data_IF_931632624796
#
_entry.id   IF_931632624796
#
_cell.length_a   1.000
_cell.length_b   1.000
_cell.length_c   1.000
_cell.angle_alpha   90.00
_cell.angle_beta   90.00
_cell.angle_gamma   90.00
#
_symmetry.space_group_name_H-M   'P 1'
#
loop_
_entity.id
_entity.type
_entity.pdbx_description
1 polymer ?
#
# COMPACT_ATOMS: atom_id res chain seq x y z
N UNK A 1 8.02 -3.44 -29.19
CA UNK A 1 9.18 -3.34 -29.89
C UNK A 1 9.72 -5.24 -29.86
N UNK A 2 10.37 -6.44 -30.99
CA UNK A 2 10.62 -7.63 -30.76
C UNK A 2 11.84 -6.89 -29.71
N UNK A 3 12.25 -8.14 -28.95
CA UNK A 3 13.22 -8.05 -28.01
C UNK A 3 13.04 -7.21 -26.47
N UNK A 4 12.66 -5.67 -26.42
CA UNK A 4 12.29 -5.13 -25.53
C UNK A 4 10.90 -5.72 -24.52
N UNK A 5 11.67 -5.73 -23.06
CA UNK A 5 11.09 -6.14 -21.95
C UNK A 5 9.42 -6.25 -22.29
N UNK A 6 8.62 -6.72 -21.47
CA UNK A 6 7.16 -6.30 -21.75
C UNK A 6 6.71 -6.78 -19.85
N UNK A 7 5.84 -6.12 -20.34
CA UNK A 7 4.70 -5.79 -18.75
C UNK A 7 4.35 -7.55 -18.51
N UNK A 8 4.31 -8.41 -19.85
CA UNK A 8 3.77 -10.03 -19.45
C UNK A 8 5.20 -10.79 -18.83
N UNK A 9 6.02 -10.30 -19.30
CA UNK A 9 7.30 -10.97 -18.87
C UNK A 9 7.70 -10.60 -17.32
N UNK A 10 7.19 -9.39 -17.25
CA UNK A 10 7.90 -8.55 -15.42
C UNK A 10 6.22 -9.12 -14.47
N UNK A 11 5.47 -9.09 -15.24
CA UNK A 11 4.22 -9.91 -14.24
C UNK A 11 3.98 -11.43 -14.07
N UNK A 12 4.73 -12.13 -15.02
CA UNK A 12 5.06 -13.69 -15.15
C UNK A 12 5.81 -13.85 -13.79
N UNK A 13 7.38 -13.19 -13.74
CA UNK A 13 8.29 -13.11 -12.52
C UNK A 13 7.86 -12.75 -11.62
N UNK A 14 7.26 -11.70 -11.67
CA UNK A 14 6.15 -10.93 -10.13
C UNK A 14 5.48 -12.13 -9.89
N UNK A 15 4.37 -13.08 -10.66
CA UNK A 15 3.19 -13.64 -10.57
C UNK A 15 3.93 -15.33 -9.33
N UNK A 16 4.92 -15.75 -10.06
CA UNK A 16 6.11 -16.66 -9.79
C UNK A 16 6.20 -16.23 -8.20
N UNK A 17 6.91 -15.53 -7.74
CA UNK A 17 7.35 -14.49 -6.68
C UNK A 17 6.21 -14.43 -5.80
N UNK A 18 5.19 -13.72 -5.80
CA UNK A 18 4.11 -13.85 -5.56
C UNK A 18 3.29 -15.45 -4.64
N UNK A 19 2.97 -16.25 -5.80
CA UNK A 19 2.39 -17.29 -5.29
C UNK A 19 3.96 -18.16 -4.41
N UNK A 20 4.69 -17.75 -4.75
CA UNK A 20 5.52 -18.51 -3.73
C UNK A 20 5.57 -18.51 -2.07
N UNK A 21 5.42 -17.38 -2.01
CA UNK A 21 5.24 -16.30 -0.76
C UNK A 21 3.82 -16.51 -0.22
N UNK A 22 2.70 -16.81 -0.85
CA UNK A 22 1.37 -16.75 -0.81
C UNK A 22 1.22 -18.92 -0.30
N UNK A 23 1.67 -19.39 -0.96
CA UNK A 23 1.76 -20.80 -0.35
C UNK A 23 2.56 -20.60 0.84
N UNK A 24 3.55 -20.17 0.72
CA UNK A 24 4.19 -19.92 2.26
C UNK A 24 3.50 -19.10 3.40
N UNK A 25 2.87 -18.39 3.35
CA UNK A 25 1.96 -17.47 4.15
C UNK A 25 0.88 -18.69 4.56
N UNK A 26 -0.05 -18.84 3.89
CA UNK A 26 -0.80 -20.11 4.44
C UNK A 26 -0.26 -21.30 5.08
N UNK A 27 0.65 -22.13 4.60
CA UNK A 27 1.07 -23.19 5.74
C UNK A 27 1.99 -22.69 6.72
N UNK A 28 2.19 -21.15 6.76
CA UNK A 28 2.11 -20.31 8.12
C UNK A 28 1.20 -19.94 9.09
N UNK A 29 -0.19 -19.87 8.32
CA UNK A 29 -1.75 -19.70 9.18
C UNK A 29 -1.22 -17.92 9.01
N UNK A 30 -0.82 -17.29 7.88
CA UNK A 30 -0.15 -16.08 8.04
C UNK A 30 -2.00 -15.17 8.30
N UNK A 31 -2.09 -14.24 8.94
CA UNK A 31 -3.30 -13.56 8.89
C UNK A 31 -3.83 -12.56 7.97
N UNK A 32 -2.70 -11.87 7.22
CA UNK A 32 -3.37 -11.70 5.77
C UNK A 32 -1.74 -11.57 4.79
N UNK A 33 -2.39 -11.41 3.41
CA UNK A 33 -0.83 -10.99 2.74
C UNK A 33 -1.33 -9.90 1.80
N UNK A 34 -0.38 -9.41 1.43
CA UNK A 34 -0.55 -7.89 0.59
C UNK A 34 0.26 -8.38 -0.54
N UNK A 35 -0.51 -8.15 -2.15
CA UNK A 35 0.30 -9.06 -3.46
C UNK A 35 0.77 -7.86 -4.17
N UNK A 36 1.02 -7.07 -3.53
CA UNK A 36 1.59 -5.68 -3.89
C UNK A 36 2.15 -4.32 -2.86
N UNK A 37 3.31 -3.51 -2.98
CA UNK A 37 3.33 -2.08 -2.74
C UNK A 37 3.68 -1.10 -3.15
N UNK A 38 3.08 -0.01 -2.96
CA UNK A 38 3.65 1.24 -3.89
C UNK A 38 3.93 0.92 -5.35
N UNK A 39 3.08 0.29 -6.85
CA UNK A 39 3.43 -0.27 -7.92
C UNK A 39 2.76 1.01 -8.57
N UNK A 40 3.01 2.25 -8.46
CA UNK A 40 1.71 3.19 -8.30
C UNK A 40 1.90 3.20 -10.43
N UNK A 41 2.76 2.66 -11.45
CA UNK A 41 3.21 2.98 -12.43
C UNK A 41 2.47 1.29 -12.50
N UNK A 42 2.33 0.74 -12.42
CA UNK A 42 2.10 -0.85 -13.10
C UNK A 42 0.61 -1.11 -12.19
N UNK A 43 0.14 0.41 -11.53
CA UNK A 43 -1.24 -0.11 -10.67
C UNK A 43 -2.93 -0.18 -12.50
N UNK A 44 -2.30 0.74 -13.35
CA UNK A 44 -3.17 1.01 -14.37
C UNK A 44 -3.00 -0.59 -15.08
N UNK A 45 -2.00 -1.68 -14.85
CA UNK A 45 -2.52 -2.95 -15.22
C UNK A 45 -3.46 -3.99 -15.00
N UNK A 46 -4.37 -3.39 -14.99
CA UNK A 46 -5.38 -4.03 -14.17
C UNK A 46 -5.68 -5.27 -14.34
N UNK A 47 -5.66 -6.09 -15.79
CA UNK A 47 -5.85 -7.40 -15.93
C UNK A 47 -4.97 -8.46 -15.40
N UNK A 48 -3.82 -7.87 -15.31
CA UNK A 48 -2.51 -8.64 -14.95
C UNK A 48 -2.64 -8.59 -13.67
N UNK A 49 -3.25 -7.12 -12.82
CA UNK A 49 -3.29 -7.21 -11.18
C UNK A 49 -4.86 -8.09 -10.71
N UNK A 50 -5.69 -7.97 -11.58
CA UNK A 50 -6.62 -9.06 -11.15
C UNK A 50 -6.58 -10.56 -11.64
N UNK A 51 -5.58 -10.97 -12.23
CA UNK A 51 -4.91 -12.14 -12.51
C UNK A 51 -4.17 -12.44 -11.50
N UNK A 52 -3.24 -11.93 -11.05
CA UNK A 52 -2.53 -12.06 -9.80
C UNK A 52 -3.10 -12.42 -8.33
N UNK A 53 -4.29 -11.03 -8.10
CA UNK A 53 -4.69 -11.01 -7.05
C UNK A 53 -5.63 -12.60 -7.02
N UNK A 54 -6.54 -12.95 -8.42
CA UNK A 54 -7.01 -14.39 -8.54
C UNK A 54 -6.39 -15.76 -8.13
N UNK A 55 -5.25 -16.19 -8.73
CA UNK A 55 -3.96 -17.08 -8.39
C UNK A 55 -3.87 -16.76 -6.75
N UNK A 56 -3.02 -15.49 -6.20
CA UNK A 56 -2.87 -15.74 -5.09
C UNK A 56 -4.14 -15.61 -3.95
N UNK A 57 -5.21 -15.98 -4.10
CA UNK A 57 -6.04 -16.26 -3.63
C UNK A 57 -6.94 -17.88 -3.75
N UNK A 58 -6.52 -18.06 -5.02
CA UNK A 58 -6.50 -20.04 -5.04
C UNK A 58 -5.45 -20.73 -4.35
N UNK A 59 -4.26 -20.31 -3.53
CA UNK A 59 -3.06 -20.65 -3.23
C UNK A 59 -3.00 -20.46 -1.39
N UNK A 60 -3.72 -18.88 -1.26
CA UNK A 60 -3.99 -18.85 0.15
C UNK A 60 -5.35 -18.22 0.27
N UNK A 61 -5.60 -18.92 1.67
CA UNK A 61 -7.21 -19.03 2.30
C UNK A 61 -7.58 -17.47 3.01
N UNK A 62 -6.69 -16.85 3.52
CA UNK A 62 -6.50 -15.73 4.24
C UNK A 62 -6.89 -14.54 3.61
N UNK A 63 -7.51 -13.08 4.19
CA UNK A 63 -7.72 -11.87 3.26
C UNK A 63 -6.20 -11.36 2.57
N UNK A 64 -6.62 -11.05 1.42
CA UNK A 64 -5.76 -10.52 0.63
C UNK A 64 -5.67 -9.06 0.40
N UNK A 65 -4.51 -8.20 0.11
CA UNK A 65 -4.73 -6.77 -0.11
C UNK A 65 -3.85 -6.55 -0.96
N UNK A 66 -3.67 -5.35 -1.28
CA UNK A 66 -2.50 -4.56 -2.42
C UNK A 66 -2.56 -3.31 -1.07
N UNK A 67 -1.08 -2.71 -0.64
CA UNK A 67 -0.37 -1.66 -0.41
C UNK A 67 0.00 -0.72 -1.73
N UNK A 68 -1.09 0.68 -1.79
CA UNK A 68 -1.18 1.87 -2.99
C UNK A 68 -0.09 2.66 -2.07
N UNK A 69 0.72 3.78 -2.85
CA UNK A 69 1.27 4.67 -2.39
C UNK A 69 0.20 6.01 -1.89
N UNK A 70 0.66 6.70 -0.99
CA UNK A 70 0.07 7.92 -0.58
C UNK A 70 -0.53 8.69 -2.19
N UNK A 71 -1.72 9.29 -1.62
CA UNK A 71 -2.49 9.75 -3.05
C UNK A 71 -2.54 8.77 -4.02
N UNK A 72 -3.28 7.87 -4.13
CA UNK A 72 -3.35 6.97 -5.31
C UNK A 72 -4.23 5.69 -4.87
N UNK A 73 -5.19 6.02 -3.70
CA UNK A 73 -6.03 5.51 -3.19
C UNK A 73 -7.49 5.55 -4.10
N UNK A 74 -7.57 6.64 -5.02
CA UNK A 74 -8.55 6.76 -6.22
C UNK A 74 -8.07 6.40 -7.34
N UNK A 75 -6.51 5.38 -7.47
CA UNK A 75 -6.23 5.80 -8.60
C UNK A 75 -6.01 3.87 -8.96
N UNK A 76 -6.32 2.95 -8.18
CA UNK A 76 -6.41 2.37 -8.04
C UNK A 76 -8.07 1.27 -8.83
N UNK A 77 -7.91 1.02 -10.00
CA UNK A 77 -9.45 0.85 -10.02
C UNK A 77 -10.13 -0.52 -10.11
N UNK A 78 -9.07 -1.10 -9.48
CA UNK A 78 -9.79 -2.66 -9.20
C UNK A 78 -9.74 -3.20 -7.81
N UNK A 79 -10.32 -2.02 -6.53
CA UNK A 79 -9.98 -2.51 -5.26
C UNK A 79 -11.22 -3.45 -4.65
N UNK A 80 -11.79 -4.00 -6.11
CA UNK A 80 -13.33 -5.06 -5.88
C UNK A 80 -13.00 -6.45 -5.57
N UNK A 81 -11.39 -6.65 -6.34
CA UNK A 81 -10.96 -8.29 -6.35
C UNK A 81 -9.81 -8.75 -4.98
N UNK A 82 -9.65 -7.69 -4.17
CA UNK A 82 -8.92 -7.89 -2.79
C UNK A 82 -9.88 -7.77 -1.91
N UNK A 83 -9.61 -8.61 -0.94
CA UNK A 83 -10.66 -8.04 0.53
C UNK A 83 -10.56 -7.22 1.30
N UNK A 84 -9.44 -6.71 1.50
CA UNK A 84 -9.09 -4.98 2.39
C UNK A 84 -8.43 -3.78 1.73
N UNK A 85 -8.76 -2.82 1.27
CA UNK A 85 -8.05 -1.83 0.61
C UNK A 85 -6.80 -1.35 1.34
N UNK A 86 -5.69 -1.10 1.51
CA UNK A 86 -4.38 -0.31 2.12
C UNK A 86 -3.55 0.55 1.01
N UNK A 87 -2.95 1.42 2.00
CA UNK A 87 -2.50 2.41 1.53
C UNK A 87 -1.13 2.66 2.51
N UNK A 88 -0.27 3.43 1.77
CA UNK A 88 1.13 3.91 2.53
C UNK A 88 0.73 4.96 3.14
N UNK A 89 0.17 5.68 4.12
CA UNK A 89 -0.11 6.47 5.31
C UNK A 89 0.86 7.56 5.20
N UNK A 90 1.40 8.13 4.25
CA UNK A 90 2.88 8.86 4.93
C UNK A 90 2.17 10.46 3.93
N UNK A 91 1.80 10.73 5.17
CA UNK A 91 0.66 12.01 4.82
C UNK A 91 1.43 13.67 5.89
N UNK A 92 2.00 14.45 5.13
CA UNK A 92 2.80 15.86 5.70
C UNK A 92 2.07 16.31 6.91
N UNK A 93 2.60 17.10 8.05
CA UNK A 93 1.56 18.06 9.32
C UNK A 93 0.67 18.62 8.02
N UNK A 94 -0.49 18.95 9.37
CA UNK A 94 -1.87 19.44 8.91
C UNK A 94 -2.51 18.74 7.90
N UNK A 95 -2.51 17.49 7.27
CA UNK A 95 -3.15 17.68 5.91
C UNK A 95 -3.81 16.42 6.28
N UNK A 96 -3.92 15.38 7.31
CA UNK A 96 -4.77 14.14 7.58
C UNK A 96 -5.79 14.50 7.65
N UNK A 97 -6.94 15.57 7.75
CA UNK A 97 -8.46 15.62 7.96
C UNK A 97 -9.04 15.79 6.46
N UNK A 98 -8.00 16.07 5.37
CA UNK A 98 -8.31 16.23 4.12
C UNK A 98 -8.02 14.99 3.83
N UNK A 99 -6.96 14.48 3.57
CA UNK A 99 -6.82 13.51 2.74
C UNK A 99 -7.23 12.15 3.71
N UNK A 100 -7.76 12.28 4.63
CA UNK A 100 -8.65 10.94 5.44
C UNK A 100 -10.35 11.49 4.81
N UNK A 101 -10.67 12.37 4.34
CA UNK A 101 -11.70 12.66 3.73
C UNK A 101 -11.80 12.43 2.19
N UNK A 102 -10.43 12.39 1.37
CA UNK A 102 -10.50 11.94 0.17
C UNK A 102 -10.57 10.27 0.02
N UNK A 103 -9.85 9.63 0.91
CA UNK A 103 -9.68 7.98 1.22
C UNK A 103 -11.28 7.66 1.71
N UNK A 104 -11.87 8.30 2.20
CA UNK A 104 -13.16 7.85 2.75
C UNK A 104 -14.28 7.54 1.44
N UNK A 105 -14.23 8.20 0.74
CA UNK A 105 -14.66 8.32 -0.73
C UNK A 105 -14.13 6.90 -1.48
N UNK A 106 -13.14 6.21 -1.27
CA UNK A 106 -12.84 5.23 -1.83
C UNK A 106 -13.31 3.99 -1.06
N UNK A 107 -13.20 4.07 0.44
CA UNK A 107 -13.34 3.02 1.43
C UNK A 107 -15.12 3.12 1.52
N UNK A 108 -15.85 4.08 0.87
CA UNK A 108 -17.28 4.16 1.16
C UNK A 108 -17.91 3.77 -0.24
N UNK A 109 -17.04 3.59 -1.33
CA UNK A 109 -17.30 3.15 -2.91
C UNK A 109 -17.26 2.10 -2.39
N UNK A 110 -16.31 1.02 -2.43
CA UNK A 110 -15.94 -0.41 -2.22
C UNK A 110 -16.81 -0.91 -1.49
N UNK A 111 -16.80 -0.33 0.05
CA UNK A 111 -17.38 -0.69 1.26
C UNK A 111 -16.51 -2.48 1.41
N UNK A 112 -15.41 -2.20 1.63
CA UNK A 112 -14.23 -2.81 2.16
C UNK A 112 -13.03 -2.27 3.63
N UNK A 113 -12.96 -2.91 4.12
CA UNK A 113 -12.65 -2.44 5.66
C UNK A 113 -10.86 -1.72 4.60
N UNK A 114 -10.73 -1.03 5.64
CA UNK A 114 -9.31 -0.10 5.29
C UNK A 114 -8.35 -0.20 6.79
N UNK A 115 -7.14 0.10 6.23
CA UNK A 115 -6.02 -0.03 7.18
C UNK A 115 -5.11 1.17 5.99
N UNK A 116 -3.78 1.62 7.18
CA UNK A 116 -2.75 2.05 6.65
C UNK A 116 -2.25 0.94 6.89
N UNK A 117 -0.90 0.11 5.77
CA UNK A 117 -0.68 -0.77 6.13
C UNK A 117 1.39 -0.12 6.35
N UNK A 118 1.32 0.74 6.08
CA UNK A 118 2.73 1.69 6.12
C UNK A 118 2.32 3.43 6.79
N UNK A 119 2.33 3.40 7.87
CA UNK A 119 2.68 4.95 8.17
C UNK A 119 3.74 4.66 9.32
N UNK A 120 4.70 6.08 9.28
CA UNK A 120 6.07 5.90 10.19
C UNK A 120 6.36 7.63 9.39
N UNK A 121 7.16 8.51 10.19
CA UNK A 121 7.87 9.35 10.28
C UNK A 121 9.22 9.40 10.61
N UNK A 122 10.56 9.94 10.28
CA UNK A 122 11.44 9.35 10.93
C UNK A 122 12.00 10.62 12.50
N UNK A 123 12.45 10.74 12.83
CA UNK A 123 13.10 11.21 14.50
C UNK A 123 14.38 12.04 13.61
N UNK A 124 14.40 12.80 12.45
CA UNK A 124 15.13 13.53 11.71
C UNK A 124 14.15 15.63 11.70
N UNK A 125 14.83 16.38 12.07
CA UNK A 125 13.97 17.52 11.95
C UNK A 125 13.45 17.61 10.78
N UNK A 126 12.52 18.13 10.35
CA UNK A 126 11.66 18.30 8.68
C UNK A 126 10.98 17.06 8.22
N UNK A 127 11.35 15.81 8.77
CA UNK A 127 10.38 14.34 8.68
C UNK A 127 8.89 14.61 8.36
N UNK A 128 8.43 15.35 9.40
CA UNK A 128 6.68 15.14 9.30
C UNK A 128 6.24 16.36 8.81
N UNK A 129 7.00 17.21 7.53
CA UNK A 129 6.61 17.72 6.10
C UNK A 129 6.81 16.85 5.13
N UNK A 130 7.84 15.69 5.19
CA UNK A 130 8.04 15.09 4.21
C UNK A 130 8.01 13.25 4.91
N UNK A 131 7.19 12.57 5.36
CA UNK A 131 7.45 11.59 6.46
C UNK A 131 7.85 10.27 5.19
N UNK A 132 7.62 10.14 3.96
CA UNK A 132 7.73 8.81 3.29
C UNK A 132 9.47 9.24 2.64
N UNK A 133 10.36 10.38 3.01
CA UNK A 133 11.52 10.46 2.39
C UNK A 133 12.51 10.11 3.73
N UNK A 134 12.34 9.29 3.54
CA UNK A 134 13.79 8.11 4.39
C UNK A 134 15.11 8.75 3.94
N UNK A 135 15.83 9.85 2.62
CA UNK A 135 16.18 10.37 2.03
C UNK A 135 17.00 11.48 3.20
N UNK A 136 15.87 12.07 3.83
CA UNK A 136 15.71 13.16 4.50
C UNK A 136 17.43 13.50 5.77
N UNK A 137 18.02 14.18 5.58
CA UNK A 137 19.33 13.92 6.32
C UNK A 137 19.09 15.29 7.58
N UNK A 138 19.43 15.34 8.37
CA UNK A 138 19.38 16.19 9.49
C UNK A 138 19.53 16.13 11.12
N UNK A 139 19.88 17.09 11.97
CA UNK A 139 19.83 16.92 13.38
C UNK A 139 18.66 15.60 13.38
N UNK A 140 18.68 15.14 14.65
CA UNK A 140 17.42 13.97 15.41
C UNK A 140 16.90 14.86 16.09
N UNK A 141 15.14 14.86 16.06
CA UNK A 141 14.30 15.56 16.55
C UNK A 141 13.50 14.33 16.63
N UNK A 142 13.52 13.31 17.80
CA UNK A 142 12.46 12.42 18.05
C UNK A 142 11.00 13.36 19.09
N UNK A 143 11.40 14.79 19.38
CA UNK A 143 10.00 15.47 19.53
C UNK A 143 9.14 15.84 18.66
N UNK A 144 10.10 15.83 17.31
CA UNK A 144 9.26 16.09 15.84
C UNK A 144 8.52 14.55 15.30
N UNK A 145 8.91 13.44 15.62
CA UNK A 145 8.22 12.26 15.95
C UNK A 145 6.96 11.91 16.24
N UNK A 146 7.36 12.60 17.35
CA UNK A 146 6.49 11.84 18.37
C UNK A 146 5.30 13.05 17.84
N UNK A 147 5.24 14.62 17.46
CA UNK A 147 4.05 15.17 17.02
C UNK A 147 3.62 14.55 16.12
N UNK A 148 4.34 13.80 14.99
CA UNK A 148 3.42 13.41 14.07
C UNK A 148 2.91 12.15 14.11
N UNK A 149 3.42 11.37 14.96
CA UNK A 149 1.95 10.44 15.37
C UNK A 149 1.18 10.82 16.39
N UNK A 150 1.21 11.76 17.20
CA UNK A 150 -0.05 12.45 17.89
C UNK A 150 -1.20 12.95 16.92
N UNK A 151 -0.27 13.93 15.94
CA UNK A 151 -1.65 14.26 15.34
C UNK A 151 -2.26 13.00 14.25
N UNK A 152 -1.39 12.28 13.45
CA UNK A 152 -1.72 10.90 13.03
C UNK A 152 -3.38 10.12 13.71
N UNK A 153 -2.78 10.06 15.16
CA UNK A 153 -3.83 8.77 15.95
C UNK A 153 -4.87 10.27 16.41
N UNK A 154 -5.01 11.41 16.65
CA UNK A 154 -5.98 12.41 16.49
C UNK A 154 -6.64 12.21 15.53
N UNK A 155 -7.15 12.31 14.52
CA UNK A 155 -7.39 12.73 13.47
C UNK A 155 -7.91 11.00 12.60
N UNK A 156 -7.22 10.30 12.86
CA UNK A 156 -7.77 8.71 12.66
C UNK A 156 -8.38 7.82 13.55
#
# INVERSE_FOLDING_TARGET
VPCEPKWSDWFASHEAFQLHYAELAERTGCAMFIAGCEMVMAQRREAEWRRLIGRVKSVFSGPVSYNTDKYQEENVPWWDCVDVISSSGYYPFGSWTEQLARIRKVVEQYQKPFFFAESGCMSVRGSGDVPNDWTLTGPADPEEQARWYREMFRET
#
